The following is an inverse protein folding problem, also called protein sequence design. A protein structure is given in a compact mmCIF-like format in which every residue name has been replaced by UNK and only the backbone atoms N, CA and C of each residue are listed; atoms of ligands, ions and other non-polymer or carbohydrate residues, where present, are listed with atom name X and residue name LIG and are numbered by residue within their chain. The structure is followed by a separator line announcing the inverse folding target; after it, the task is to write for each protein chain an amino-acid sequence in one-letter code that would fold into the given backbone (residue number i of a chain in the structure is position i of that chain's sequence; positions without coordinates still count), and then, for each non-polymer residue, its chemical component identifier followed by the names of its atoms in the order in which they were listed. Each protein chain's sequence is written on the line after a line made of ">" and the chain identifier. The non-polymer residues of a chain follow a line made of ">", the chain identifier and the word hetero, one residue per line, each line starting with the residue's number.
data_IF_728919413493
#
_entry.id   IF_728919413493
#
_cell.length_a   1.000
_cell.length_b   1.000
_cell.length_c   1.000
_cell.angle_alpha   90.00
_cell.angle_beta   90.00
_cell.angle_gamma   90.00
#
_symmetry.space_group_name_H-M   'P 1'
#
loop_
_entity.id
_entity.type
_entity.pdbx_description
1 polymer ?
#
# COMPACT_ATOMS: atom_id res chain seq x y z
N UNK A 1 -27.61 39.24 -19.03
CA UNK A 1 -27.58 38.19 -17.97
C UNK A 1 -27.92 37.64 -17.25
N UNK A 2 -28.65 36.81 -17.01
CA UNK A 2 -29.04 36.21 -15.83
C UNK A 2 -28.34 35.98 -14.60
N UNK A 3 -28.12 36.45 -13.56
CA UNK A 3 -27.79 36.32 -12.29
C UNK A 3 -27.87 35.19 -11.72
N UNK A 4 -26.86 33.89 -11.69
CA UNK A 4 -27.52 32.90 -11.70
C UNK A 4 -27.32 32.69 -9.92
N UNK A 5 -28.33 33.30 -8.67
CA UNK A 5 -28.02 33.48 -7.86
C UNK A 5 -28.39 31.92 -7.07
N UNK A 6 -26.88 31.89 -6.75
CA UNK A 6 -26.59 30.54 -5.54
C UNK A 6 -27.32 30.09 -4.48
N UNK A 7 -28.29 29.69 -4.00
CA UNK A 7 -28.74 30.09 -2.53
C UNK A 7 -28.15 28.97 -1.69
N UNK A 8 -27.65 29.29 -0.46
CA UNK A 8 -26.88 28.31 0.26
C UNK A 8 -27.08 28.27 1.86
N UNK A 9 -27.22 27.42 2.48
CA UNK A 9 -27.44 27.14 3.69
C UNK A 9 -26.58 27.17 4.75
N UNK A 10 -26.34 28.43 5.79
CA UNK A 10 -25.12 28.82 6.15
C UNK A 10 -25.74 28.06 8.04
N UNK A 11 -25.42 27.58 8.78
CA UNK A 11 -25.11 27.70 10.11
C UNK A 11 -24.50 28.65 11.03
N UNK A 12 -24.90 29.56 11.85
CA UNK A 12 -24.01 30.41 12.49
C UNK A 12 -24.25 30.09 14.17
N UNK A 13 -22.64 30.14 14.47
CA UNK A 13 -22.71 29.78 15.93
C UNK A 13 -21.61 30.35 16.54
N UNK A 14 -21.22 30.22 17.70
CA UNK A 14 -20.21 31.12 18.70
C UNK A 14 -18.92 30.29 18.96
N UNK A 15 -17.90 30.66 19.02
CA UNK A 15 -16.68 29.84 19.04
C UNK A 15 -16.27 30.70 19.86
N UNK A 16 -15.07 30.73 21.30
CA UNK A 16 -14.07 31.46 21.49
C UNK A 16 -15.29 33.00 21.73
N UNK A 17 -16.02 33.07 22.08
CA UNK A 17 -16.71 34.82 22.23
C UNK A 17 -16.64 35.51 20.74
N UNK A 18 -16.36 34.82 19.46
CA UNK A 18 -16.71 35.25 18.04
C UNK A 18 -17.34 34.41 17.60
N UNK A 19 -18.46 34.89 16.71
CA UNK A 19 -19.29 34.76 16.14
C UNK A 19 -19.04 34.38 14.43
N UNK A 20 -19.13 33.13 14.48
CA UNK A 20 -18.74 32.23 12.81
C UNK A 20 -19.65 31.52 12.30
N UNK A 21 -19.71 31.62 11.33
CA UNK A 21 -20.96 30.50 9.98
C UNK A 21 -19.89 29.43 9.22
N UNK A 22 -20.66 28.40 9.18
CA UNK A 22 -20.49 27.30 8.25
C UNK A 22 -21.29 27.17 7.49
N UNK A 23 -21.01 26.79 6.00
CA UNK A 23 -21.98 26.36 4.77
C UNK A 23 -22.17 25.15 5.01
N UNK A 24 -23.80 24.83 5.15
CA UNK A 24 -24.03 23.11 4.96
C UNK A 24 -24.38 22.58 3.81
N UNK A 25 -24.06 23.41 2.49
CA UNK A 25 -24.49 22.67 1.19
C UNK A 25 -25.40 24.12 0.79
N UNK A 26 -25.15 24.10 -0.80
CA UNK A 26 -26.38 24.81 -1.81
C UNK A 26 -27.37 23.84 -2.29
N UNK A 27 -28.13 24.94 -2.46
CA UNK A 27 -29.77 24.80 -3.13
C UNK A 27 -29.81 24.60 -4.14
N UNK A 28 -30.68 23.55 -5.00
CA UNK A 28 -31.40 22.72 -5.02
C UNK A 28 -30.32 21.31 -3.93
N UNK A 29 -29.07 21.08 -4.58
CA UNK A 29 -28.62 19.69 -3.82
C UNK A 29 -28.88 19.15 -2.56
N UNK A 30 -28.78 20.28 -1.75
CA UNK A 30 -29.16 20.21 -0.28
C UNK A 30 -30.44 20.71 0.00
N UNK A 31 -31.34 19.35 0.52
CA UNK A 31 -32.73 19.64 0.60
C UNK A 31 -32.73 20.27 2.10
N UNK A 32 -34.10 21.06 2.79
CA UNK A 32 -34.05 21.93 4.06
C UNK A 32 -34.08 20.51 5.02
N UNK A 33 -34.49 19.46 4.87
CA UNK A 33 -33.99 18.37 5.69
C UNK A 33 -32.79 17.80 6.01
N UNK A 34 -31.97 17.44 5.18
CA UNK A 34 -30.72 17.38 5.17
C UNK A 34 -29.98 18.48 6.07
N UNK A 35 -30.09 19.79 5.71
CA UNK A 35 -29.69 21.26 6.30
C UNK A 35 -29.95 20.96 7.63
N UNK A 36 -30.87 20.82 8.31
CA UNK A 36 -31.04 20.58 9.64
C UNK A 36 -30.79 19.19 9.99
N UNK A 37 -30.70 18.64 9.69
CA UNK A 37 -29.29 17.33 10.28
C UNK A 37 -28.10 17.72 10.26
N UNK A 38 -27.45 18.16 9.16
CA UNK A 38 -26.09 18.71 9.22
C UNK A 38 -26.27 20.12 10.31
N UNK A 39 -27.28 20.39 10.50
CA UNK A 39 -26.63 21.60 11.79
C UNK A 39 -27.02 20.84 13.12
N UNK A 40 -27.52 19.99 13.31
CA UNK A 40 -27.81 18.99 14.82
C UNK A 40 -26.43 18.81 14.56
N UNK A 41 -25.33 17.95 13.66
CA UNK A 41 -23.97 17.22 14.02
C UNK A 41 -23.37 18.87 14.47
N UNK A 42 -23.31 20.07 13.60
CA UNK A 42 -22.31 20.23 13.89
C UNK A 42 -22.59 21.42 14.99
N UNK A 43 -23.72 21.30 15.29
CA UNK A 43 -24.16 22.15 17.03
C UNK A 43 -23.58 21.07 18.23
N UNK A 44 -23.58 19.62 17.86
CA UNK A 44 -23.32 18.67 18.68
C UNK A 44 -21.70 18.92 19.10
N UNK A 45 -20.99 18.99 17.67
CA UNK A 45 -19.16 18.84 17.77
C UNK A 45 -19.10 20.82 18.75
N UNK A 46 -20.29 21.58 18.74
CA UNK A 46 -19.59 22.71 19.17
C UNK A 46 -20.08 22.70 20.61
N UNK A 47 -21.07 21.56 20.96
CA UNK A 47 -21.06 21.35 22.12
C UNK A 47 -20.23 20.64 23.55
N UNK A 48 -19.80 19.71 22.37
CA UNK A 48 -18.58 18.98 22.84
C UNK A 48 -17.32 20.05 22.70
N UNK A 49 -17.39 21.04 22.36
CA UNK A 49 -16.09 22.21 22.51
C UNK A 49 -15.11 21.68 21.18
N UNK A 50 -15.20 21.30 19.99
CA UNK A 50 -14.83 20.92 18.48
C UNK A 50 -14.99 22.01 17.89
N UNK A 51 -14.75 22.57 17.17
CA UNK A 51 -14.99 23.24 16.22
C UNK A 51 -15.29 22.75 14.52
N UNK A 52 -16.52 22.67 14.51
CA UNK A 52 -16.82 21.98 13.27
C UNK A 52 -16.51 22.41 12.24
N UNK A 53 -15.57 23.59 11.60
CA UNK A 53 -15.06 24.07 10.51
C UNK A 53 -13.48 23.30 10.76
N UNK A 54 -12.69 23.37 11.90
CA UNK A 54 -11.73 21.75 12.11
C UNK A 54 -12.22 20.79 11.63
N UNK A 55 -12.88 20.62 12.08
CA UNK A 55 -13.05 18.90 12.14
C UNK A 55 -13.78 18.30 10.56
N UNK A 56 -14.63 19.43 9.94
CA UNK A 56 -14.72 19.17 8.20
C UNK A 56 -13.53 19.75 7.75
N UNK A 57 -12.33 20.28 7.81
CA UNK A 57 -11.05 20.25 7.15
C UNK A 57 -10.47 18.95 7.96
N UNK A 58 -10.23 18.36 8.67
CA UNK A 58 -9.46 17.25 9.02
C UNK A 58 -10.33 16.01 8.33
N UNK A 59 -11.31 15.80 8.46
CA UNK A 59 -12.39 14.82 7.30
C UNK A 59 -11.87 14.87 6.14
N UNK A 60 -11.83 16.41 5.19
CA UNK A 60 -11.57 16.46 3.92
C UNK A 60 -10.13 16.20 3.78
N UNK A 61 -9.08 16.21 4.58
CA UNK A 61 -7.61 16.04 4.44
C UNK A 61 -7.60 14.60 4.73
N UNK A 62 -8.40 14.26 5.55
CA UNK A 62 -8.53 12.53 5.52
C UNK A 62 -8.48 11.91 4.59
N UNK A 63 -10.12 12.30 3.83
CA UNK A 63 -10.58 11.72 2.81
C UNK A 63 -9.41 11.68 1.83
N UNK A 64 -8.58 12.96 1.51
CA UNK A 64 -7.67 13.14 0.59
C UNK A 64 -6.83 12.68 0.57
N UNK A 65 -6.32 12.59 1.72
CA UNK A 65 -4.86 12.11 2.22
C UNK A 65 -5.05 10.19 1.95
N UNK A 66 -6.29 9.67 2.34
CA UNK A 66 -6.66 8.03 1.80
C UNK A 66 -6.83 8.07 0.47
N UNK A 67 -6.94 9.22 -0.53
CA UNK A 67 -6.98 8.82 -2.00
C UNK A 67 -5.49 9.27 -2.62
N UNK A 68 -4.39 9.92 -1.55
CA UNK A 68 -3.79 9.93 -2.41
C UNK A 68 -2.21 8.81 -1.96
N UNK A 69 -2.49 8.57 -0.72
CA UNK A 69 -1.58 7.48 0.26
C UNK A 69 -2.19 6.08 0.31
N UNK A 70 -2.74 5.36 -1.03
CA UNK A 70 -2.81 4.02 -1.18
C UNK A 70 -1.41 3.84 -0.82
N UNK A 71 -1.72 1.87 -0.66
CA UNK A 71 -0.85 1.35 -0.15
C UNK A 71 0.52 0.91 -1.61
N UNK A 72 -0.20 0.99 -3.01
CA UNK A 72 0.55 1.30 -3.97
C UNK A 72 1.29 2.34 -3.97
N UNK A 73 0.89 3.49 -3.72
CA UNK A 73 1.27 5.11 -3.99
C UNK A 73 2.51 4.88 -2.98
N UNK A 74 2.64 4.62 -1.82
CA UNK A 74 3.58 4.54 -0.80
C UNK A 74 4.47 3.25 -0.85
N UNK A 75 4.38 2.47 -1.65
CA UNK A 75 5.15 1.37 -1.72
C UNK A 75 5.97 1.97 -2.95
N UNK A 76 5.74 2.55 -4.30
CA UNK A 76 6.15 2.78 -4.99
C UNK A 76 7.56 3.95 -4.91
N UNK A 77 7.02 4.69 -3.69
CA UNK A 77 7.83 5.67 -3.28
C UNK A 77 8.55 5.08 -2.64
N UNK A 78 8.53 4.03 -1.63
CA UNK A 78 9.23 3.28 -0.91
C UNK A 78 10.65 2.78 -2.26
N UNK A 79 9.82 1.85 -2.81
CA UNK A 79 10.52 1.39 -4.08
C UNK A 79 11.75 2.06 -4.72
N UNK A 80 11.28 3.20 -5.18
CA UNK A 80 12.26 4.43 -5.75
C UNK A 80 13.44 4.60 -4.87
N UNK A 81 13.17 4.93 -3.52
CA UNK A 81 13.94 5.20 -2.83
C UNK A 81 15.24 4.34 -2.20
N UNK A 82 14.33 3.29 -2.33
CA UNK A 82 15.19 1.92 -1.92
C UNK A 82 15.96 1.99 -3.18
N UNK A 83 16.05 1.68 -4.41
CA UNK A 83 16.39 1.74 -5.51
C UNK A 83 17.54 2.64 -5.30
N UNK A 84 17.15 3.93 -5.61
CA UNK A 84 18.10 4.97 -5.41
C UNK A 84 19.50 4.84 -4.05
N UNK A 85 19.01 4.32 -3.05
CA UNK A 85 19.94 4.16 -1.89
C UNK A 85 20.50 2.56 -2.25
N UNK A 86 20.53 1.41 -3.27
CA UNK A 86 21.17 0.38 -3.08
C UNK A 86 22.77 0.69 -4.10
N UNK A 87 23.64 0.01 -4.33
CA UNK A 87 24.58 0.35 -4.75
C UNK A 87 24.50 -0.94 -5.88
N UNK A 88 25.33 -0.94 -7.34
CA UNK A 88 24.95 -1.41 -8.22
C UNK A 88 25.18 -2.94 -8.36
N UNK A 89 26.08 -3.39 -7.08
CA UNK A 89 25.70 -4.54 -7.01
C UNK A 89 24.66 -5.72 -6.44
N UNK A 90 23.97 -4.42 -5.69
CA UNK A 90 22.24 -4.57 -5.10
C UNK A 90 20.88 -4.72 -5.93
N UNK A 91 21.15 -3.96 -6.95
CA UNK A 91 20.36 -3.85 -7.86
C UNK A 91 19.15 -4.55 -8.38
N UNK A 92 19.58 -6.17 -8.34
CA UNK A 92 18.92 -7.36 -8.27
C UNK A 92 18.04 -7.63 -7.23
N UNK A 93 18.01 -7.09 -6.32
CA UNK A 93 17.72 -7.25 -4.55
C UNK A 93 16.28 -6.10 -5.11
N UNK A 94 16.75 -4.68 -5.97
CA UNK A 94 15.75 -4.28 -5.94
C UNK A 94 14.35 -4.82 -6.95
N UNK A 95 15.20 -4.81 -8.35
CA UNK A 95 14.36 -5.81 -9.07
C UNK A 95 13.14 -7.03 -8.66
N UNK A 96 13.47 -7.36 -7.50
CA UNK A 96 13.15 -8.91 -6.69
C UNK A 96 12.17 -8.32 -6.43
N UNK A 97 12.33 -7.27 -5.71
CA UNK A 97 11.21 -6.69 -4.69
C UNK A 97 10.30 -6.02 -5.34
N UNK A 98 9.94 -5.07 -6.72
CA UNK A 98 9.05 -5.01 -7.28
C UNK A 98 8.57 -5.95 -8.07
N UNK A 99 9.25 -7.00 -8.60
CA UNK A 99 8.05 -8.36 -8.69
C UNK A 99 7.36 -8.79 -7.93
N UNK A 100 7.88 -8.89 -6.62
CA UNK A 100 6.78 -9.61 -5.24
C UNK A 100 5.58 -8.50 -4.92
N UNK A 101 6.21 -7.17 -5.03
CA UNK A 101 5.39 -6.34 -5.00
C UNK A 101 4.05 -6.52 -6.01
N UNK A 102 4.28 -6.27 -7.28
CA UNK A 102 3.36 -6.69 -8.56
C UNK A 102 2.29 -7.77 -8.10
N UNK A 103 3.05 -9.14 -7.74
CA UNK A 103 2.51 -9.71 -7.95
C UNK A 103 1.55 -10.81 -6.85
N UNK A 104 2.17 -10.17 -5.41
CA UNK A 104 1.71 -10.79 -4.19
C UNK A 104 1.03 -9.70 -3.47
N UNK A 105 1.62 -8.81 -3.67
CA UNK A 105 0.95 -7.30 -2.61
C UNK A 105 0.21 -6.39 -2.93
N UNK A 106 -0.02 -5.79 -4.08
CA UNK A 106 -0.53 -5.21 -4.68
C UNK A 106 -2.19 -5.29 -5.01
N UNK A 107 -2.13 -6.75 -5.73
CA UNK A 107 -3.81 -7.83 -5.40
C UNK A 107 -4.42 -7.60 -4.60
N UNK A 108 -3.59 -7.63 -3.07
CA UNK A 108 -4.94 -7.61 -1.87
C UNK A 108 -4.39 -6.31 -1.33
N UNK A 109 -3.70 -5.27 -0.89
CA UNK A 109 -3.32 -4.16 -0.57
C UNK A 109 -3.14 -3.14 -1.23
N UNK A 110 -3.23 -3.21 -2.60
CA UNK A 110 -2.50 -1.93 -3.17
C UNK A 110 -3.71 -0.67 -3.62
N UNK A 111 -5.06 -0.69 -3.30
CA UNK A 111 -5.66 0.25 -3.51
C UNK A 111 -6.57 0.53 -2.48
N UNK A 112 -5.83 0.12 -1.32
CA UNK A 112 -6.49 0.60 0.36
C UNK A 112 -5.76 1.24 0.65
N UNK A 113 -6.06 2.39 1.17
CA UNK A 113 -5.66 3.45 1.85
C UNK A 113 -4.08 2.69 2.84
N UNK A 114 -3.08 3.54 3.41
CA UNK A 114 -2.40 2.83 3.60
C UNK A 114 -2.29 2.71 5.19
N UNK A 115 -3.40 3.58 5.78
CA UNK A 115 -3.97 3.58 7.51
C UNK A 115 -4.78 2.63 7.51
N UNK A 116 -5.59 2.50 6.60
CA UNK A 116 -7.00 1.55 6.43
C UNK A 116 -6.09 -0.57 6.92
N UNK A 117 -4.83 -0.48 6.17
CA UNK A 117 -4.45 -1.89 6.37
C UNK A 117 -4.07 -2.16 7.64
N UNK A 118 -5.20 -3.31 7.41
CA UNK A 118 -4.90 -3.81 9.08
C UNK A 118 -3.83 -4.79 9.21
N UNK A 119 -3.69 -4.87 10.44
CA UNK A 119 -2.57 -6.66 10.90
C UNK A 119 -3.61 -7.80 10.23
N UNK A 120 -4.56 -7.65 10.24
CA UNK A 120 -5.85 -9.08 10.14
C UNK A 120 -4.76 -9.09 8.13
N UNK A 121 -5.32 -7.85 7.13
CA UNK A 121 -5.00 -8.19 5.85
C UNK A 121 -3.54 -8.56 5.59
N UNK A 122 -2.59 -7.97 6.04
CA UNK A 122 -1.37 -8.26 5.83
C UNK A 122 -0.76 -9.54 6.40
N UNK A 123 -1.73 -10.02 7.70
CA UNK A 123 -1.40 -11.60 7.62
C UNK A 123 -1.77 -12.31 6.71
N UNK A 124 -3.29 -12.17 6.24
CA UNK A 124 -3.91 -12.87 5.02
C UNK A 124 -2.69 -13.27 4.02
N UNK A 125 -2.30 -11.80 3.32
CA UNK A 125 -1.24 -11.81 2.18
C UNK A 125 -0.12 -12.89 2.91
N UNK A 126 0.08 -12.91 3.66
CA UNK A 126 1.34 -13.84 4.09
C UNK A 126 0.77 -14.93 3.94
N UNK A 127 -0.13 -15.80 4.58
CA UNK A 127 -0.63 -16.74 4.66
C UNK A 127 -1.13 -17.20 3.15
N UNK A 128 -1.19 -16.33 2.21
CA UNK A 128 -1.71 -16.80 1.25
C UNK A 128 -0.26 -17.74 0.13
N UNK A 129 0.72 -16.64 0.59
CA UNK A 129 2.20 -17.19 0.26
C UNK A 129 2.96 -18.25 0.49
N UNK A 130 2.20 -18.71 2.28
CA UNK A 130 3.32 -19.61 2.71
C UNK A 130 2.07 -20.90 2.38
N UNK A 131 0.41 -20.62 1.86
CA UNK A 131 -0.30 -21.47 1.50
C UNK A 131 0.21 -22.22 -0.34
N UNK A 132 0.90 -21.60 -0.76
CA UNK A 132 1.50 -21.88 -1.91
C UNK A 132 2.82 -22.71 -1.66
N UNK A 133 3.25 -23.28 -0.98
CA UNK A 133 4.44 -23.84 -0.55
C UNK A 133 5.70 -22.69 -0.75
N UNK A 134 5.61 -21.39 -0.75
CA UNK A 134 6.58 -20.34 -1.27
C UNK A 134 7.46 -19.77 -0.14
N UNK A 135 7.55 -20.39 0.97
CA UNK A 135 8.16 -20.25 2.11
C UNK A 135 9.24 -19.09 2.28
N UNK A 136 10.33 -19.28 1.24
CA UNK A 136 11.62 -17.98 1.42
C UNK A 136 10.98 -16.84 0.64
N UNK A 137 10.19 -16.87 -0.28
CA UNK A 137 9.10 -15.69 -0.65
C UNK A 137 8.33 -15.02 0.25
N UNK A 138 7.69 -15.48 1.36
CA UNK A 138 7.27 -15.67 2.51
C UNK A 138 7.70 -14.75 2.88
N UNK A 139 8.88 -14.95 3.40
CA UNK A 139 10.06 -14.29 4.27
C UNK A 139 10.41 -12.74 3.70
N UNK A 140 10.97 -13.14 2.67
CA UNK A 140 11.12 -11.79 2.04
C UNK A 140 10.12 -10.71 1.73
N UNK A 141 8.66 -11.15 1.55
CA UNK A 141 7.66 -10.27 1.56
C UNK A 141 7.43 -9.61 3.03
N UNK A 142 7.25 -10.72 3.85
CA UNK A 142 7.18 -10.35 5.39
C UNK A 142 8.43 -8.49 5.50
N UNK A 143 9.65 -8.69 5.59
CA UNK A 143 10.31 -8.00 5.09
C UNK A 143 10.38 -6.77 4.89
N UNK A 144 9.39 -6.67 3.46
CA UNK A 144 9.49 -5.76 2.24
C UNK A 144 8.18 -4.94 3.03
N UNK A 145 7.08 -5.78 3.58
CA UNK A 145 6.06 -4.92 3.79
C UNK A 145 6.33 -4.17 5.14
N UNK A 146 7.12 -4.78 6.56
CA UNK A 146 7.29 -4.37 7.39
C UNK A 146 8.40 -3.14 6.92
N UNK A 147 9.42 -2.98 6.07
CA UNK A 147 9.91 -2.07 5.64
C UNK A 147 9.29 -0.35 4.72
N UNK A 148 8.45 -0.97 4.40
CA UNK A 148 7.07 -0.44 3.46
C UNK A 148 6.37 0.56 4.66
N UNK A 149 5.79 -0.48 5.55
CA UNK A 149 4.81 0.20 6.60
C UNK A 149 5.70 0.97 7.24
N UNK A 150 7.12 1.23 7.85
CA UNK A 150 8.09 2.01 8.54
C UNK A 150 8.60 2.94 7.48
N UNK A 151 8.35 2.98 6.39
CA UNK A 151 8.33 4.39 5.34
C UNK A 151 7.72 5.06 5.60
N UNK A 152 6.03 4.38 5.61
CA UNK A 152 4.76 4.97 5.98
C UNK A 152 4.88 5.90 6.98
N UNK A 153 5.27 4.98 7.94
CA UNK A 153 5.42 5.65 9.46
C UNK A 153 6.71 6.95 9.75
N UNK A 154 7.46 6.97 8.75
CA UNK A 154 8.43 8.01 8.70
C UNK A 154 8.11 8.84 7.94
N UNK A 155 6.99 8.67 6.79
CA UNK A 155 6.00 9.83 6.46
C UNK A 155 5.23 10.61 7.24
N UNK A 156 5.09 9.98 8.32
CA UNK A 156 3.50 10.21 9.29
C UNK A 156 2.28 10.49 8.54
N UNK A 157 2.17 8.77 7.72
CA UNK A 157 1.38 8.53 7.64
C UNK A 157 0.16 7.38 7.76
N UNK A 158 0.72 6.99 9.10
CA UNK A 158 0.16 5.66 10.20
C UNK A 158 1.38 6.14 11.37
N UNK A 159 0.54 5.48 12.57
CA UNK A 159 1.16 5.58 14.26
C UNK A 159 1.92 4.47 14.01
N UNK A 160 1.33 3.26 14.03
CA UNK A 160 1.75 1.73 13.82
C UNK A 160 2.01 0.92 13.20
N UNK A 161 3.16 0.30 12.63
CA UNK A 161 2.99 -0.81 12.04
C UNK A 161 2.16 -2.36 12.08
N UNK A 162 1.18 -1.92 11.08
CA UNK A 162 0.55 -3.50 11.02
C UNK A 162 1.58 -4.81 10.97
N UNK A 163 2.84 -5.05 10.13
CA UNK A 163 3.27 -5.84 9.73
C UNK A 163 4.45 -6.05 10.62
N UNK A 164 4.64 -5.29 11.95
CA UNK A 164 5.41 -5.54 13.08
C UNK A 164 5.27 -7.05 13.82
N UNK A 165 6.24 -7.61 14.33
CA UNK A 165 6.35 -8.89 14.65
C UNK A 165 5.50 -10.36 13.89
N UNK A 166 5.12 -10.16 12.50
CA UNK A 166 4.35 -10.94 11.76
C UNK A 166 5.31 -12.33 11.44
N UNK A 167 6.66 -12.43 12.04
CA UNK A 167 7.57 -13.47 12.10
C UNK A 167 7.31 -14.76 13.58
N UNK A 168 6.64 -14.34 14.65
CA UNK A 168 6.12 -15.02 15.54
C UNK A 168 4.99 -16.06 15.03
N UNK A 169 4.02 -15.60 13.79
CA UNK A 169 2.84 -16.92 13.63
C UNK A 169 3.53 -17.23 12.26
N UNK A 170 4.75 -16.88 11.62
CA UNK A 170 5.01 -17.57 10.55
C UNK A 170 5.43 -19.16 10.64
N UNK A 171 5.18 -19.88 9.12
CA UNK A 171 5.64 -20.80 9.18
C UNK A 171 7.06 -21.15 9.30
N UNK A 172 7.50 -21.93 9.36
CA UNK A 172 8.96 -21.90 9.87
C UNK A 172 9.50 -22.98 8.71
N UNK A 173 10.42 -22.98 7.93
CA UNK A 173 10.77 -23.64 6.41
C UNK A 173 11.58 -24.41 6.70
N UNK A 174 11.26 -25.98 5.83
CA UNK A 174 11.82 -26.98 6.64
C UNK A 174 13.27 -26.84 6.60
N UNK A 175 14.58 -28.38 6.23
CA UNK A 175 16.07 -28.00 6.54
C UNK A 175 16.27 -27.41 5.20
N UNK A 176 17.20 -27.00 5.06
CA UNK A 176 17.55 -26.18 3.75
C UNK A 176 18.40 -27.45 3.12
N UNK A 177 18.01 -27.28 1.87
CA UNK A 177 18.52 -28.58 0.89
C UNK A 177 19.12 -27.31 0.00
N UNK A 178 20.57 -27.78 -0.01
CA UNK A 178 21.83 -27.27 -0.64
C UNK A 178 21.55 -27.75 -2.08
N UNK A 179 21.21 -27.11 -3.58
CA UNK A 179 21.54 -27.77 -4.78
C UNK A 179 22.88 -28.57 -4.44
N UNK A 180 22.93 -30.03 -5.31
CA UNK A 180 23.72 -30.53 -5.47
C UNK A 180 24.74 -30.28 -6.13
N UNK A 181 26.48 -30.29 -5.75
CA UNK A 181 27.52 -29.78 -6.70
C UNK A 181 27.79 -30.60 -7.64
N UNK A 182 28.20 -29.92 -8.62
CA UNK A 182 28.74 -30.95 -10.04
C UNK A 182 29.97 -31.68 -9.64
N UNK A 183 30.17 -32.96 -9.33
CA UNK A 183 31.18 -33.50 -9.41
C UNK A 183 31.90 -33.36 -10.70
N UNK A 184 33.16 -33.79 -10.36
CA UNK A 184 34.26 -33.89 -11.42
C UNK A 184 34.08 -34.64 -12.65
N UNK A 185 33.84 -35.79 -12.45
CA UNK A 185 33.20 -36.91 -13.53
C UNK A 185 31.62 -36.94 -14.06
N UNK A 186 31.47 -35.99 -13.79
CA UNK A 186 29.89 -35.32 -14.10
C UNK A 186 29.91 -34.15 -15.19
N UNK A 187 31.60 -33.01 -14.76
CA UNK A 187 31.25 -32.86 -15.93
C UNK A 187 31.30 -33.20 -17.47
N UNK A 188 31.97 -34.05 -17.92
CA UNK A 188 32.05 -34.55 -19.04
C UNK A 188 31.03 -34.45 -19.85
N UNK A 189 29.43 -34.94 -19.03
CA UNK A 189 28.47 -35.07 -19.01
C UNK A 189 27.44 -34.14 -19.61
N UNK A 190 27.52 -33.17 -18.26
CA UNK A 190 27.71 -31.92 -18.80
C UNK A 190 28.07 -31.11 -19.88
N UNK A 191 28.67 -31.16 -20.24
CA UNK A 191 29.43 -30.62 -21.42
C UNK A 191 29.07 -30.97 -22.67
N UNK A 192 28.97 -31.94 -23.19
CA UNK A 192 28.41 -32.60 -24.04
C UNK A 192 26.93 -32.42 -24.24
N UNK A 193 26.06 -32.58 -23.44
CA UNK A 193 24.43 -31.94 -23.35
C UNK A 193 24.67 -30.31 -24.06
N UNK A 194 25.57 -29.18 -22.99
CA UNK A 194 25.41 -28.30 -23.75
C UNK A 194 26.07 -27.92 -24.94
N UNK A 195 27.26 -28.78 -25.45
CA UNK A 195 27.95 -28.49 -26.99
C UNK A 195 26.38 -29.13 -27.80
N UNK A 196 25.89 -30.61 -27.40
CA UNK A 196 24.91 -30.83 -28.01
C UNK A 196 23.50 -29.87 -28.49
N UNK A 197 23.31 -28.81 -27.28
CA UNK A 197 22.11 -28.29 -27.35
C UNK A 197 22.28 -26.86 -28.41
N UNK A 198 23.61 -26.60 -27.76
CA UNK A 198 23.88 -25.38 -29.26
C UNK A 198 23.50 -25.72 -30.55
N UNK A 199 24.13 -27.15 -30.70
CA UNK A 199 24.03 -27.09 -32.32
C UNK A 199 23.19 -27.37 -32.30
N UNK A 200 21.82 -28.14 -31.67
CA UNK A 200 20.41 -28.05 -31.92
C UNK A 200 19.78 -26.78 -32.55
N UNK A 201 20.17 -26.10 -31.19
CA UNK A 201 19.57 -24.40 -31.16
C UNK A 201 20.08 -23.64 -32.66
N UNK A 202 21.45 -24.46 -33.34
CA UNK A 202 22.10 -23.49 -34.29
C UNK A 202 20.76 -24.14 -35.62
N UNK A 203 20.65 -25.10 -35.87
CA UNK A 203 20.11 -26.09 -36.89
C UNK A 203 18.48 -25.80 -37.16
N UNK A 204 18.02 -25.45 -35.59
CA UNK A 204 16.57 -24.90 -36.20
C UNK A 204 16.45 -23.34 -35.82
N UNK A 205 16.64 -22.42 -36.90
CA UNK A 205 16.60 -21.65 -37.17
C UNK A 205 15.04 -20.90 -37.17
N UNK A 206 14.33 -20.44 -35.66
CA UNK A 206 13.13 -19.89 -35.44
C UNK A 206 13.40 -19.20 -34.09
N UNK A 207 12.87 -18.49 -33.32
CA UNK A 207 13.18 -17.65 -32.69
C UNK A 207 11.36 -17.74 -31.62
N UNK A 208 11.58 -18.26 -30.19
CA UNK A 208 10.83 -18.23 -29.60
C UNK A 208 10.81 -17.06 -28.26
N UNK A 209 10.05 -16.21 -28.69
CA UNK A 209 9.64 -15.59 -28.02
C UNK A 209 9.20 -15.65 -26.20
#
# INVERSE_FOLDING_TARGET
>A
MPTTGSKRWHFRFYWHDKQLRISLGTYPDVSLKEARRRREVARALVANNIDPRSYRRAERQKASHAVNNTFEAVSDRWHELRSKKLTKSKKGSAGQAGKYLKKDMLPCLGDLPIADNSRGDVLELVRRIERRGALVSARKVRTWLNQIFRFAMAEGLIDVNPAADLDIVAETPGPVRHNPFLQVNELPGLLRTVTLYEVIASDHGTPII
#
